data_IF_687838242165
#
_entry.id   IF_687838242165
#
_cell.length_a   1.000
_cell.length_b   1.000
_cell.length_c   1.000
_cell.angle_alpha   90.00
_cell.angle_beta   90.00
_cell.angle_gamma   90.00
#
_symmetry.space_group_name_H-M   'P 1'
#
loop_
_entity.id
_entity.type
_entity.pdbx_description
1 polymer ?
#
# COMPACT_ATOMS: atom_id res chain seq x y z
N UNK A 1 24.86 -5.51 -6.68
CA UNK A 1 23.15 -4.92 -6.61
C UNK A 1 23.19 -5.28 -8.08
N UNK A 2 21.61 -5.61 -8.47
CA UNK A 2 21.11 -5.60 -9.84
C UNK A 2 19.75 -4.98 -9.61
N UNK A 3 19.58 -4.10 -10.79
CA UNK A 3 18.55 -3.95 -11.14
C UNK A 3 17.11 -4.54 -11.45
N UNK A 4 16.20 -4.99 -11.07
CA UNK A 4 15.76 -6.17 -11.20
C UNK A 4 14.17 -5.53 -11.74
N UNK A 5 13.56 -4.10 -11.58
CA UNK A 5 12.28 -3.96 -11.16
C UNK A 5 12.67 -2.38 -11.14
N UNK A 6 12.07 -1.79 -12.44
CA UNK A 6 11.57 0.13 -12.24
C UNK A 6 10.34 0.14 -12.48
N UNK A 7 9.98 0.50 -10.84
CA UNK A 7 8.69 0.83 -10.67
C UNK A 7 8.35 2.25 -11.16
N UNK A 8 6.98 2.62 -10.61
CA UNK A 8 6.59 3.92 -10.82
C UNK A 8 6.86 5.17 -9.73
N UNK A 9 7.34 4.66 -8.58
CA UNK A 9 7.78 5.26 -7.56
C UNK A 9 8.94 4.33 -6.53
N UNK A 10 9.45 3.72 -7.03
CA UNK A 10 10.64 2.67 -6.97
C UNK A 10 11.10 1.78 -7.79
N UNK A 11 12.58 1.58 -7.45
CA UNK A 11 13.10 0.96 -8.45
C UNK A 11 13.86 0.09 -7.07
N UNK A 12 14.37 -1.58 -7.74
CA UNK A 12 14.38 -2.51 -6.84
C UNK A 12 15.23 -3.56 -7.28
N UNK A 13 16.17 -3.34 -6.36
CA UNK A 13 17.42 -4.23 -6.86
C UNK A 13 17.97 -5.63 -6.43
N UNK A 14 17.99 -6.77 -6.73
CA UNK A 14 18.48 -7.74 -5.98
C UNK A 14 19.99 -7.42 -5.07
N UNK A 15 19.86 -8.30 -4.21
CA UNK A 15 21.45 -8.12 -3.31
C UNK A 15 21.86 -9.73 -3.68
N UNK A 16 22.90 -9.97 -3.19
CA UNK A 16 23.73 -11.20 -3.14
C UNK A 16 23.36 -12.40 -2.13
N UNK A 17 22.86 -11.59 -0.98
CA UNK A 17 22.24 -12.44 0.35
C UNK A 17 20.79 -12.76 -0.29
N UNK A 18 20.15 -12.52 -1.46
CA UNK A 18 19.02 -13.15 -1.63
C UNK A 18 17.54 -12.16 -1.33
N UNK A 19 18.00 -10.73 -0.54
CA UNK A 19 17.30 -10.29 -0.49
C UNK A 19 16.95 -9.28 -1.30
N UNK A 20 15.97 -7.82 -1.05
CA UNK A 20 16.18 -7.00 -2.82
C UNK A 20 16.53 -5.39 -1.56
N UNK A 21 16.94 -4.76 -2.69
CA UNK A 21 17.03 -3.27 -2.16
C UNK A 21 15.71 -2.45 -2.73
N UNK A 22 14.93 -1.78 -2.05
CA UNK A 22 13.74 -0.69 -2.72
C UNK A 22 14.54 0.53 -2.83
N UNK A 23 14.99 1.78 -3.82
CA UNK A 23 15.03 3.10 -3.59
C UNK A 23 13.88 3.35 -4.19
N UNK A 24 13.09 4.35 -3.00
CA UNK A 24 12.35 5.24 -3.50
C UNK A 24 12.76 6.44 -4.03
N UNK A 25 12.03 6.99 -5.10
CA UNK A 25 12.08 7.79 -5.92
C UNK A 25 10.97 9.05 -5.36
N UNK A 26 11.05 10.50 -5.75
CA UNK A 26 10.54 11.49 -5.95
C UNK A 26 9.11 11.50 -7.58
N UNK A 27 9.33 10.75 -7.90
CA UNK A 27 8.33 10.84 -8.89
C UNK A 27 6.85 9.78 -8.69
N UNK A 28 6.02 10.80 -8.59
CA UNK A 28 4.46 10.48 -7.87
C UNK A 28 3.24 10.32 -9.26
N UNK A 29 2.86 9.57 -8.77
CA UNK A 29 1.47 9.13 -9.61
C UNK A 29 0.50 10.30 -9.63
N UNK A 30 -0.04 11.07 -10.95
CA UNK A 30 -0.87 11.55 -11.41
C UNK A 30 -1.42 11.48 -12.88
N UNK A 31 -2.00 12.32 -13.06
CA UNK A 31 -2.30 13.05 -14.14
C UNK A 31 -2.50 13.96 -14.79
N UNK A 32 -2.28 14.34 -16.01
CA UNK A 32 -2.21 15.49 -16.66
C UNK A 32 -0.99 16.75 -15.43
N UNK A 33 -0.29 15.88 -15.32
CA UNK A 33 0.92 17.15 -14.22
C UNK A 33 0.05 16.74 -12.66
N UNK A 34 -1.47 16.92 -12.32
CA UNK A 34 -1.74 16.50 -11.29
C UNK A 34 -1.87 14.98 -10.16
N UNK A 35 -1.39 15.34 -9.06
CA UNK A 35 -0.88 14.16 -8.41
C UNK A 35 -2.14 13.37 -8.50
N UNK A 36 -2.29 12.23 -7.83
CA UNK A 36 -3.28 10.87 -8.22
C UNK A 36 -2.84 9.98 -7.79
N UNK A 37 -3.02 9.44 -6.01
CA UNK A 37 -2.41 7.90 -5.69
C UNK A 37 -3.26 7.19 -6.45
N UNK A 38 -4.23 7.59 -7.17
CA UNK A 38 -4.86 6.67 -7.96
C UNK A 38 -4.92 6.02 -9.13
N UNK A 39 -3.96 7.12 -9.81
CA UNK A 39 -3.37 7.62 -11.78
C UNK A 39 -2.54 6.19 -11.86
N UNK A 40 -2.54 5.55 -12.79
CA UNK A 40 -1.82 4.58 -13.48
C UNK A 40 -0.48 5.21 -13.80
N UNK A 41 0.06 6.45 -13.64
CA UNK A 41 1.12 6.72 -14.51
C UNK A 41 1.51 8.22 -13.67
N UNK A 42 2.86 8.12 -14.15
CA UNK A 42 3.76 8.92 -13.54
C UNK A 42 3.56 10.44 -13.92
N UNK A 43 2.44 11.13 -13.05
CA UNK A 43 2.20 12.53 -13.04
C UNK A 43 2.93 13.64 -13.25
N UNK A 44 4.20 13.37 -12.41
CA UNK A 44 4.96 14.51 -11.81
C UNK A 44 5.92 14.24 -10.52
N UNK A 45 7.28 15.26 -10.51
CA UNK A 45 8.08 14.70 -9.41
C UNK A 45 8.01 15.83 -8.29
N UNK A 46 7.78 15.20 -7.40
CA UNK A 46 7.79 16.07 -5.81
C UNK A 46 8.91 16.01 -5.15
N UNK A 47 10.13 17.29 -5.18
CA UNK A 47 11.25 16.79 -4.12
C UNK A 47 10.82 16.26 -2.57
N UNK A 48 11.67 15.28 -2.41
CA UNK A 48 11.67 14.52 -0.79
C UNK A 48 10.22 13.90 -0.58
N UNK A 49 9.46 13.27 -1.56
CA UNK A 49 8.51 12.57 -1.80
C UNK A 49 8.79 11.26 -1.38
N UNK A 50 9.89 10.43 -2.09
CA UNK A 50 10.55 9.45 -1.63
C UNK A 50 10.82 8.62 -0.57
N UNK A 51 11.55 10.10 0.20
CA UNK A 51 12.16 10.00 1.60
C UNK A 51 10.92 10.07 2.30
N UNK A 52 10.04 10.88 2.06
CA UNK A 52 8.85 11.00 2.56
C UNK A 52 7.95 9.75 3.33
N UNK A 53 7.53 9.23 1.90
CA UNK A 53 7.18 7.62 1.48
C UNK A 53 7.64 6.83 2.79
N UNK A 54 9.44 6.65 2.26
CA UNK A 54 9.80 5.63 3.29
C UNK A 54 10.29 6.11 4.69
N UNK A 55 10.40 7.09 5.16
CA UNK A 55 9.89 7.57 6.49
C UNK A 55 8.57 6.97 7.00
N UNK A 56 7.56 7.38 6.83
CA UNK A 56 6.37 6.84 7.00
C UNK A 56 6.17 5.18 6.94
N UNK A 57 7.02 4.54 6.04
CA UNK A 57 6.55 3.04 5.90
C UNK A 57 8.16 2.23 6.87
N UNK A 58 9.33 2.68 7.16
CA UNK A 58 9.85 2.62 8.76
C UNK A 58 9.09 2.26 9.74
N UNK A 59 8.26 3.58 9.72
CA UNK A 59 7.33 3.87 11.01
C UNK A 59 6.97 2.59 11.11
N UNK A 60 5.68 2.52 10.20
CA UNK A 60 5.04 1.51 10.40
C UNK A 60 5.26 -0.42 10.33
N UNK A 61 6.43 -0.02 9.62
CA UNK A 61 6.98 -1.13 9.48
C UNK A 61 7.21 -1.92 10.70
N UNK A 62 8.00 -1.15 11.31
CA UNK A 62 8.43 -1.37 12.74
C UNK A 62 7.89 -1.59 13.31
N UNK A 63 6.55 -1.10 13.24
CA UNK A 63 5.40 -1.00 14.74
C UNK A 63 4.76 -2.56 14.22
N UNK A 64 4.73 -2.59 12.94
CA UNK A 64 3.69 -3.74 12.70
C UNK A 64 4.35 -5.29 12.92
N UNK A 65 5.91 -5.18 12.61
CA UNK A 65 6.70 -6.07 13.03
C UNK A 65 7.07 -6.32 14.55
N UNK A 66 6.67 -4.93 15.47
CA UNK A 66 6.80 -5.58 17.12
C UNK A 66 5.14 -6.65 17.06
N UNK A 67 4.47 -6.10 16.76
CA UNK A 67 3.18 -6.89 16.74
C UNK A 67 3.21 -8.25 16.45
N UNK A 68 4.70 -8.63 15.63
CA UNK A 68 4.36 -10.34 15.07
C UNK A 68 3.42 -10.49 14.27
N UNK A 69 3.14 -9.62 13.11
CA UNK A 69 2.88 -9.23 11.84
C UNK A 69 3.62 -9.25 11.18
N UNK A 70 3.41 -10.65 9.99
CA UNK A 70 3.93 -10.59 8.81
C UNK A 70 4.80 -9.50 8.04
N UNK A 71 5.72 -9.00 7.61
CA UNK A 71 5.90 -8.22 6.67
C UNK A 71 7.40 -8.33 5.69
N UNK A 72 8.07 -7.94 5.01
CA UNK A 72 9.00 -8.33 3.76
C UNK A 72 10.33 -7.51 4.79
N UNK A 73 10.03 -6.26 5.67
CA UNK A 73 10.70 -5.61 5.93
C UNK A 73 11.91 -5.87 6.75
N UNK A 74 13.02 -5.43 6.59
CA UNK A 74 14.51 -5.69 7.03
C UNK A 74 14.75 -4.11 8.22
N UNK A 75 15.28 -3.57 7.32
CA UNK A 75 15.87 -2.22 7.39
C UNK A 75 15.37 -1.22 6.70
N UNK A 76 16.24 0.24 7.01
CA UNK A 76 15.98 1.08 6.21
C UNK A 76 16.61 2.25 6.36
N UNK A 77 17.66 2.87 5.30
CA UNK A 77 18.64 3.83 5.02
C UNK A 77 17.78 5.11 4.92
N UNK A 78 17.74 6.18 5.60
CA UNK A 78 16.67 7.15 5.54
C UNK A 78 17.61 8.10 4.38
N UNK A 79 18.80 7.80 4.60
CA UNK A 79 20.15 9.42 4.09
C UNK A 79 19.64 8.74 2.37
N UNK A 80 20.34 7.59 2.44
CA UNK A 80 20.19 7.08 0.83
C UNK A 80 18.98 6.65 0.39
N UNK A 81 17.68 6.96 0.79
CA UNK A 81 16.55 6.50 0.06
C UNK A 81 16.25 5.43 -0.06
N UNK A 82 16.23 4.12 0.80
CA UNK A 82 16.52 2.75 0.59
C UNK A 82 16.18 1.90 1.68
N UNK A 83 15.24 0.94 1.57
CA UNK A 83 14.96 0.21 1.98
C UNK A 83 15.19 -1.65 1.82
N UNK A 84 15.76 -2.20 2.61
CA UNK A 84 16.21 -3.28 2.66
C UNK A 84 15.13 -4.30 2.99
N UNK A 85 14.55 -5.27 2.18
CA UNK A 85 13.62 -6.25 2.10
C UNK A 85 13.78 -7.26 1.80
N UNK A 86 12.95 -8.72 2.30
CA UNK A 86 12.99 -10.41 2.10
C UNK A 86 12.58 -10.56 0.98
N UNK A 87 13.27 -10.79 0.02
CA UNK A 87 12.36 -11.27 -1.53
C UNK A 87 11.31 -12.36 -1.21
N UNK A 88 10.09 -11.48 -1.96
CA UNK A 88 8.59 -11.43 -2.13
C UNK A 88 8.37 -12.36 -3.37
N UNK A 89 7.46 -13.10 -2.87
CA UNK A 89 6.92 -13.27 -4.38
C UNK A 89 5.45 -12.71 -4.47
N UNK A 90 4.78 -12.14 -5.64
CA UNK A 90 3.39 -11.22 -5.43
C UNK A 90 2.32 -12.72 -5.84
N UNK A 91 1.31 -12.23 -5.09
CA UNK A 91 0.08 -13.44 -5.77
C UNK A 91 -0.26 -12.68 -7.55
N UNK A 92 -0.07 -14.10 -8.47
CA UNK A 92 -0.58 -13.85 -10.10
C UNK A 92 0.49 -12.74 -10.75
N UNK A 93 0.22 -11.43 -11.08
CA UNK A 93 0.41 -10.31 -11.51
C UNK A 93 1.17 -9.13 -10.53
N UNK A 94 0.61 -9.40 -9.55
CA UNK A 94 0.08 -8.32 -8.54
C UNK A 94 -1.14 -7.81 -8.02
N UNK A 95 -1.42 -7.96 -6.53
CA UNK A 95 -3.00 -7.42 -5.73
C UNK A 95 -2.72 -6.12 -5.36
N UNK A 96 -3.86 -5.62 -5.50
CA UNK A 96 -3.79 -4.31 -4.65
C UNK A 96 -5.17 -4.72 -3.66
N UNK A 97 -4.48 -4.22 -2.47
CA UNK A 97 -5.71 -4.89 -1.26
C UNK A 97 -5.88 -3.36 -0.81
N UNK A 98 -7.35 -3.42 -0.55
CA UNK A 98 -7.74 -1.68 -0.03
C UNK A 98 -8.62 -2.02 1.01
N UNK A 99 -8.25 -1.32 1.96
CA UNK A 99 -9.07 -1.36 3.28
C UNK A 99 -9.85 0.11 3.16
N UNK A 100 -11.24 0.10 3.46
CA UNK A 100 -12.18 1.42 3.51
C UNK A 100 -12.85 1.52 4.78
N UNK A 101 -12.62 2.98 5.21
CA UNK A 101 -13.68 2.92 6.47
C UNK A 101 -14.51 3.96 6.78
N UNK A 102 -14.21 4.90 5.12
CA UNK A 102 -15.20 5.57 4.47
C UNK A 102 -15.36 4.76 3.03
N UNK A 103 -16.77 5.49 2.88
CA UNK A 103 -16.73 5.37 0.96
C UNK A 103 -16.86 6.36 -0.14
N UNK A 104 -15.41 6.58 -0.47
CA UNK A 104 -14.79 7.67 -1.26
C UNK A 104 -14.51 6.54 -2.96
N UNK A 105 -14.02 7.48 -3.49
CA UNK A 105 -12.88 7.38 -4.41
C UNK A 105 -13.67 5.88 -5.71
N UNK A 106 -12.73 5.17 -6.17
CA UNK A 106 -13.51 4.11 -6.88
C UNK A 106 -14.74 3.11 -6.25
N UNK A 107 -14.53 3.05 -5.04
CA UNK A 107 -15.83 2.57 -4.46
C UNK A 107 -17.05 3.41 -4.68
N UNK A 108 -17.18 5.01 -4.15
CA UNK A 108 -18.22 5.24 -5.49
C UNK A 108 -18.59 5.40 -6.33
N UNK A 109 -17.50 5.65 -7.20
CA UNK A 109 -17.91 4.87 -8.41
C UNK A 109 -18.58 4.04 -9.32
N UNK A 110 -18.05 3.05 -8.32
CA UNK A 110 -19.10 1.30 -8.46
C UNK A 110 -20.24 1.88 -7.74
N UNK A 111 -20.69 2.06 -6.65
CA UNK A 111 -21.46 2.20 -5.80
C UNK A 111 -22.48 3.37 -5.36
N UNK A 112 -22.20 4.22 -6.16
CA UNK A 112 -22.61 5.69 -5.79
C UNK A 112 -24.35 6.27 -5.76
N UNK A 113 -25.10 4.92 -6.35
CA UNK A 113 -26.42 4.69 -6.62
C UNK A 113 -27.10 4.38 -5.01
N UNK A 114 -26.20 3.63 -4.30
CA UNK A 114 -26.42 3.07 -3.03
C UNK A 114 -25.38 3.09 -1.46
N UNK A 115 -24.45 3.95 -1.87
CA UNK A 115 -23.55 4.51 -1.18
C UNK A 115 -23.22 6.07 -0.79
N UNK A 116 -23.15 7.17 0.12
CA UNK A 116 -22.93 8.46 -0.06
C UNK A 116 -21.47 9.23 0.00
N UNK A 117 -20.71 9.86 -0.26
CA UNK A 117 -19.85 10.50 -0.11
C UNK A 117 -19.27 10.54 1.38
N UNK A 118 -17.94 9.89 2.33
CA UNK A 118 -18.01 9.97 2.90
C UNK A 118 -18.32 8.72 3.93
N UNK A 119 -19.36 8.13 3.63
CA UNK A 119 -20.08 7.20 4.23
C UNK A 119 -19.77 6.31 5.22
N UNK A 120 -19.90 5.97 6.10
CA UNK A 120 -18.97 5.20 7.32
C UNK A 120 -19.01 3.86 6.71
N UNK A 121 -17.79 2.90 6.25
CA UNK A 121 -17.82 1.26 6.00
C UNK A 121 -16.95 0.86 7.58
N UNK A 122 -17.11 -0.16 7.39
CA UNK A 122 -16.15 -1.01 8.49
C UNK A 122 -14.95 -1.68 8.52
N UNK A 123 -14.14 -1.21 8.13
CA UNK A 123 -12.62 -2.09 7.48
C UNK A 123 -12.96 -2.90 6.37
N UNK A 124 -14.10 -2.51 5.55
CA UNK A 124 -14.35 -2.96 4.19
C UNK A 124 -13.12 -3.20 3.41
N UNK A 125 -12.73 -4.48 2.87
CA UNK A 125 -11.73 -5.34 2.28
C UNK A 125 -12.01 -5.84 0.75
N UNK A 126 -11.89 -5.10 -0.33
CA UNK A 126 -11.76 -5.59 -1.49
C UNK A 126 -10.00 -5.73 -1.83
N UNK A 127 -10.33 -5.93 -3.32
CA UNK A 127 -8.66 -6.47 -4.39
C UNK A 127 -8.88 -6.29 -5.91
N UNK A 128 -8.15 -5.02 -6.04
CA UNK A 128 -8.03 -5.37 -7.65
C UNK A 128 -6.77 -5.94 -8.22
N UNK A 129 -7.01 -6.26 -9.03
CA UNK A 129 -6.03 -7.24 -9.79
C UNK A 129 -4.67 -5.67 -10.60
N UNK A 130 -3.82 -6.32 -10.13
CA UNK A 130 -2.54 -5.15 -10.94
C UNK A 130 -2.74 -5.57 -12.54
N UNK A 131 -3.63 -4.73 -13.28
CA UNK A 131 -3.66 -4.81 -15.00
C UNK A 131 -4.14 -3.55 -15.45
N UNK A 132 -2.94 -2.74 -15.82
CA UNK A 132 -3.05 -1.28 -16.21
C UNK A 132 -4.32 -1.55 -17.22
N UNK A 133 -4.29 -2.36 -18.30
CA UNK A 133 -5.12 -2.67 -19.71
C UNK A 133 -6.11 -2.69 -19.62
N UNK A 134 -6.81 -3.14 -18.08
CA UNK A 134 -8.16 -3.50 -17.90
C UNK A 134 -8.63 -2.61 -16.56
N UNK A 135 -7.53 -1.17 -16.18
CA UNK A 135 -7.88 -0.11 -15.27
C UNK A 135 -7.95 -1.01 -14.23
N UNK A 136 -6.99 -1.91 -13.47
CA UNK A 136 -7.24 -2.51 -11.89
C UNK A 136 -8.61 -3.18 -11.77
N UNK A 137 -8.88 -4.13 -12.33
CA UNK A 137 -10.38 -4.08 -12.16
C UNK A 137 -10.07 -4.89 -10.42
N UNK A 138 -11.63 -4.62 -9.93
CA UNK A 138 -12.07 -5.51 -8.58
C UNK A 138 -11.90 -6.70 -9.18
N UNK A 139 -11.83 -7.75 -8.00
CA UNK A 139 -12.01 -9.15 -8.50
C UNK A 139 -12.50 -9.91 -7.19
N UNK A 140 -13.55 -10.74 -6.96
CA UNK A 140 -13.96 -11.40 -5.88
C UNK A 140 -13.03 -12.90 -5.54
N UNK A 141 -13.28 -13.21 -4.35
CA UNK A 141 -12.67 -14.35 -3.70
C UNK A 141 -13.54 -15.61 -4.39
N UNK A 142 -13.98 -15.74 -5.13
CA UNK A 142 -13.95 -17.03 -5.78
C UNK A 142 -13.70 -17.08 -7.23
N UNK A 143 -13.44 -15.69 -7.59
CA UNK A 143 -12.51 -15.57 -8.83
C UNK A 143 -11.06 -15.60 -8.91
N UNK A 144 -10.47 -15.14 -7.24
CA UNK A 144 -9.22 -14.90 -7.55
C UNK A 144 -8.65 -16.67 -7.51
N UNK A 145 -9.46 -17.21 -6.67
CA UNK A 145 -9.20 -18.71 -6.50
C UNK A 145 -9.67 -19.57 -7.48
N UNK A 146 -10.44 -19.57 -8.34
CA UNK A 146 -11.02 -20.22 -9.79
C UNK A 146 -9.59 -20.03 -10.71
N UNK A 147 -8.97 -18.89 -10.79
CA UNK A 147 -8.16 -18.50 -11.48
C UNK A 147 -7.04 -18.58 -10.82
N UNK A 148 -6.23 -19.71 -9.68
CA UNK A 148 -5.71 -19.84 -8.96
C UNK A 148 -4.72 -19.13 -8.74
N UNK A 149 -4.45 -17.76 -8.66
CA UNK A 149 -4.21 -16.33 -8.09
C UNK A 149 -3.82 -16.41 -6.76
N UNK A 150 -4.83 -16.79 -5.89
CA UNK A 150 -4.94 -16.29 -4.18
C UNK A 150 -6.17 -17.64 -4.25
N UNK A 151 -5.56 -18.81 -3.00
CA UNK A 151 -6.87 -19.98 -2.71
C UNK A 151 -7.47 -18.95 -1.63
N UNK A 152 -9.11 -19.55 -1.49
CA UNK A 152 -9.93 -18.99 -0.67
C UNK A 152 -9.42 -19.31 1.33
N UNK A 153 -8.58 -19.90 1.38
CA UNK A 153 -7.77 -19.84 2.75
C UNK A 153 -6.83 -18.93 2.91
N UNK A 154 -5.95 -18.87 1.85
CA UNK A 154 -4.98 -17.83 1.53
C UNK A 154 -5.68 -16.26 1.78
N UNK A 155 -7.25 -16.27 1.01
CA UNK A 155 -8.22 -15.04 0.70
C UNK A 155 -8.64 -14.55 2.60
N UNK A 156 -8.83 -15.24 3.53
CA UNK A 156 -9.38 -15.34 4.86
C UNK A 156 -7.81 -14.46 5.22
N UNK A 157 -6.97 -15.72 5.27
CA UNK A 157 -5.67 -14.74 6.37
C UNK A 157 -5.16 -13.10 5.47
N UNK A 158 -5.19 -12.79 4.30
CA UNK A 158 -4.87 -11.70 3.61
C UNK A 158 -6.11 -10.59 3.98
N UNK A 159 -7.20 -11.02 4.14
CA UNK A 159 -8.11 -9.77 4.87
C UNK A 159 -8.32 -9.91 6.02
N UNK A 160 -7.95 -10.79 7.12
CA UNK A 160 -7.73 -10.38 8.54
C UNK A 160 -6.39 -9.62 8.51
N UNK A 161 -5.16 -10.13 7.67
CA UNK A 161 -4.12 -8.94 7.76
C UNK A 161 -3.99 -7.47 7.40
N UNK A 162 -5.02 -7.62 6.53
CA UNK A 162 -5.25 -6.26 6.14
C UNK A 162 -6.32 -5.23 7.05
N UNK A 163 -7.60 -5.90 7.40
CA UNK A 163 -8.08 -5.32 8.65
C UNK A 163 -7.61 -5.16 9.90
N UNK A 164 -6.36 -6.00 10.26
CA UNK A 164 -5.62 -5.71 11.56
C UNK A 164 -4.59 -4.70 11.45
N UNK A 165 -3.72 -4.61 9.82
CA UNK A 165 -2.65 -3.93 9.61
C UNK A 165 -3.18 -2.09 9.69
N UNK A 166 -4.31 -2.06 8.54
CA UNK A 166 -5.24 -1.00 8.67
C UNK A 166 -5.92 -0.29 10.03
N UNK A 167 -6.28 -1.16 10.69
CA UNK A 167 -6.51 -1.08 12.31
C UNK A 167 -5.04 0.11 13.18
N UNK A 168 -3.89 -0.24 12.86
CA UNK A 168 -3.07 -0.17 13.12
C UNK A 168 -2.58 1.47 12.71
N UNK A 169 -2.98 1.20 11.57
CA UNK A 169 -2.49 2.37 10.64
C UNK A 169 -3.61 3.71 10.94
N UNK A 170 -4.80 3.47 11.10
CA UNK A 170 -5.90 4.06 11.45
C UNK A 170 -6.11 4.98 13.16
N UNK A 171 -5.13 4.05 13.73
CA UNK A 171 -4.93 4.04 15.28
C UNK A 171 -4.05 5.26 15.26
N UNK A 172 -2.81 5.41 14.83
CA UNK A 172 -1.72 6.02 14.54
C UNK A 172 -1.86 7.19 14.11
N UNK A 173 -2.80 7.33 13.01
CA UNK A 173 -3.41 8.26 12.61
C UNK A 173 -4.39 9.49 13.56
N UNK A 174 -5.37 8.85 14.43
CA UNK A 174 -6.27 8.61 15.06
C UNK A 174 -5.36 9.58 16.52
N UNK A 175 -4.29 9.11 17.22
CA UNK A 175 -3.23 9.91 17.90
C UNK A 175 -2.76 11.16 17.27
N UNK A 176 -3.30 11.42 16.17
CA UNK A 176 -2.33 12.97 15.68
C UNK A 176 -3.17 13.91 15.52
N UNK A 177 -4.94 13.44 15.67
CA UNK A 177 -5.96 13.63 14.95
C UNK A 177 -6.50 13.59 14.21
N UNK A 178 -6.16 13.05 13.06
CA UNK A 178 -6.51 12.68 11.99
C UNK A 178 -7.17 11.37 11.77
N UNK A 179 -8.39 11.17 10.27
CA UNK A 179 -8.78 10.13 10.41
C UNK A 179 -8.77 9.20 9.16
N UNK A 180 -8.80 7.80 8.93
CA UNK A 180 -8.45 7.54 8.04
C UNK A 180 -9.48 6.89 6.98
N UNK A 181 -9.37 6.93 5.85
CA UNK A 181 -10.45 7.03 5.17
C UNK A 181 -10.19 5.48 4.01
N UNK A 182 -9.39 5.64 3.71
CA UNK A 182 -8.65 3.95 3.30
C UNK A 182 -7.49 4.31 3.02
N UNK A 183 -6.48 3.05 2.69
CA UNK A 183 -5.47 2.31 2.70
C UNK A 183 -5.73 1.39 1.75
N UNK A 184 -4.38 1.49 0.67
CA UNK A 184 -4.22 -0.14 -0.39
C UNK A 184 -2.92 -0.32 0.34
N UNK A 185 -2.72 -1.70 0.19
CA UNK A 185 -1.55 -2.17 0.59
C UNK A 185 -1.14 -3.39 -0.71
N UNK A 186 -0.04 -4.04 -0.56
CA UNK A 186 0.41 -5.16 -1.46
C UNK A 186 0.75 -6.53 -0.56
N UNK A 187 0.53 -7.53 -0.62
CA UNK A 187 0.83 -8.57 0.01
C UNK A 187 1.85 -9.61 -1.14
N UNK A 188 2.66 -10.42 -0.33
CA UNK A 188 3.03 -11.60 -1.10
C UNK A 188 3.69 -12.93 0.05
N UNK A 189 4.38 -13.70 -1.14
CA UNK A 189 4.98 -15.04 -0.52
C UNK A 189 6.42 -14.85 0.19
N UNK A 190 6.83 -14.86 1.37
CA UNK A 190 7.75 -14.88 2.10
C UNK A 190 8.29 -15.93 2.58
N UNK A 191 9.95 -16.39 2.50
CA UNK A 191 10.36 -17.58 3.00
C UNK A 191 9.76 -18.97 2.23
N UNK A 192 10.71 -20.06 2.75
CA UNK A 192 10.48 -21.05 2.16
C UNK A 192 9.15 -22.11 2.82
N UNK A 193 8.54 -21.30 3.62
CA UNK A 193 7.15 -22.14 3.91
C UNK A 193 6.64 -21.13 3.37
N UNK A 194 6.38 -19.69 2.65
CA UNK A 194 5.05 -19.14 1.83
C UNK A 194 4.10 -18.24 2.84
N UNK A 195 5.19 -17.71 3.82
CA UNK A 195 3.93 -17.27 4.43
C UNK A 195 3.69 -15.64 3.69
N UNK A 196 2.76 -15.87 4.05
CA UNK A 196 1.63 -14.32 3.80
C UNK A 196 2.14 -12.74 4.43
N UNK A 197 3.06 -11.80 3.49
CA UNK A 197 3.60 -11.15 4.44
C UNK A 197 2.98 -9.86 3.62
N UNK A 198 2.81 -8.87 4.53
CA UNK A 198 2.59 -7.16 3.71
C UNK A 198 4.22 -6.54 3.33
N UNK A 199 4.18 -6.55 1.92
CA UNK A 199 4.98 -5.93 0.94
C UNK A 199 4.89 -4.76 0.58
N UNK A 200 5.82 -4.18 -0.37
CA UNK A 200 5.91 -2.81 -1.12
C UNK A 200 6.17 -1.74 0.17
N UNK A 201 4.91 -0.64 0.33
CA UNK A 201 5.30 0.33 1.05
C UNK A 201 4.07 0.50 1.65
N UNK A 202 4.06 1.46 2.88
CA UNK A 202 2.70 2.24 3.74
C UNK A 202 2.99 3.74 4.08
N UNK A 203 2.96 4.83 2.80
CA UNK A 203 3.03 5.78 2.83
C UNK A 203 1.67 6.88 2.28
N UNK A 204 2.08 8.03 2.55
CA UNK A 204 1.09 8.83 2.25
C UNK A 204 0.18 8.22 0.61
N UNK A 205 1.28 8.27 0.16
CA UNK A 205 0.27 8.16 -1.38
C UNK A 205 -0.11 6.37 -1.48
N UNK A 206 -0.18 5.80 -0.49
CA UNK A 206 -0.97 4.52 -0.70
C UNK A 206 -2.02 4.92 0.24
N UNK A 207 -2.67 6.19 0.55
CA UNK A 207 -3.74 6.54 1.59
C UNK A 207 -4.51 7.65 1.69
N UNK A 208 -5.58 7.42 2.36
CA UNK A 208 -6.35 8.36 2.47
C UNK A 208 -6.55 9.32 3.88
N UNK A 209 -5.88 10.40 4.32
CA UNK A 209 -6.16 10.63 5.80
C UNK A 209 -6.53 12.06 5.55
N UNK A 210 -6.99 12.10 6.93
CA UNK A 210 -7.98 13.22 7.04
C UNK A 210 -7.64 14.29 8.41
N UNK A 211 -7.72 15.55 8.18
CA UNK A 211 -7.55 16.28 9.48
C UNK A 211 -8.59 17.31 9.09
N UNK A 212 -9.60 17.45 10.24
CA UNK A 212 -10.72 18.91 10.09
C UNK A 212 -11.63 18.84 9.01
N UNK A 213 -11.80 17.78 8.14
CA UNK A 213 -12.98 18.05 7.20
C UNK A 213 -11.90 17.88 5.94
N UNK A 214 -10.37 18.66 6.24
CA UNK A 214 -9.77 18.44 4.50
C UNK A 214 -9.02 16.84 4.62
N UNK A 215 -8.53 16.38 3.15
CA UNK A 215 -7.19 15.55 2.88
C UNK A 215 -6.04 15.99 3.17
N UNK A 216 -5.36 15.51 4.13
CA UNK A 216 -3.81 15.85 4.42
C UNK A 216 -3.51 14.97 3.18
N UNK A 217 -2.17 15.46 2.16
CA UNK A 217 -1.34 14.99 1.23
C UNK A 217 -0.17 14.79 1.80
N UNK A 218 0.20 13.79 1.12
CA UNK A 218 1.56 12.92 1.26
C UNK A 218 2.45 13.41 1.86
N UNK A 219 2.85 14.76 1.90
CA UNK A 219 4.49 15.53 2.44
C UNK A 219 3.85 16.27 3.77
N UNK A 220 2.73 16.37 3.70
CA UNK A 220 1.83 16.56 4.77
C UNK A 220 2.12 15.85 5.98
N UNK A 221 1.60 14.75 5.70
CA UNK A 221 1.20 13.63 6.23
C UNK A 221 2.32 13.05 7.16
N UNK A 222 3.59 13.59 6.39
CA UNK A 222 4.77 12.79 6.75
C UNK A 222 5.15 13.72 8.15
N UNK A 223 5.22 14.80 7.80
CA UNK A 223 5.11 15.86 8.72
C UNK A 223 4.68 15.88 10.24
N UNK A 224 3.04 15.48 9.69
CA UNK A 224 2.16 15.20 11.26
C UNK A 224 2.18 14.09 12.08
N UNK A 225 2.90 13.59 11.02
CA UNK A 225 3.03 11.82 11.65
C UNK A 225 4.97 12.38 12.30
N UNK A 226 5.54 12.70 12.55
CA UNK A 226 6.30 13.10 13.31
C UNK A 226 6.26 13.39 14.49
#
# INVERSE_FOLDING_TARGET
>A
MELVYTGKTKDVYALEDGNCLLKFKDDVTGENGVFDPGANTVGLQIEGAGKAGLRLTKYFFEKINALGIPTHYIDADLEAGTMKVKKATPFGQGLEVICRYRAVGSFLRRYGKYAQDGQPLDAFVEVTLKDDDRNDPPITEDALDMLGILSQDEYKVLKELTQKIAGIVKEELAQKGMELYDIKFEFGRIGDDKQIALIDEISGGNMRAYKDGRRVEPLELEELMR
#
